data_IF_495437978999
#
_entry.id   IF_495437978999
#
_cell.length_a   1.000
_cell.length_b   1.000
_cell.length_c   1.000
_cell.angle_alpha   90.00
_cell.angle_beta   90.00
_cell.angle_gamma   90.00
#
_symmetry.space_group_name_H-M   'P 1'
#
loop_
_entity.id
_entity.type
_entity.pdbx_description
1 polymer ?
#
# COMPACT_ATOMS: atom_id res chain seq x y z
N UNK A 1 -0.14 1.03 15.87
CA UNK A 1 -0.77 0.35 15.86
C UNK A 1 -2.33 0.98 15.40
N UNK A 2 -2.62 0.89 14.59
CA UNK A 2 -4.19 0.90 14.21
C UNK A 2 -4.94 -0.34 14.87
N UNK A 3 -5.86 -0.03 16.02
CA UNK A 3 -6.15 -1.44 17.18
C UNK A 3 -7.41 -1.92 15.82
N UNK A 4 -6.71 -3.43 15.90
CA UNK A 4 -7.12 -3.90 14.56
C UNK A 4 -6.44 -4.41 13.64
N UNK A 5 -5.39 -4.16 13.27
CA UNK A 5 -4.26 -4.53 12.08
C UNK A 5 -3.72 -5.25 12.75
N UNK A 6 -3.47 -6.60 11.83
CA UNK A 6 -2.98 -7.43 12.09
C UNK A 6 -1.92 -8.22 10.45
N UNK A 7 -1.31 -8.76 11.24
CA UNK A 7 -0.22 -9.55 9.96
C UNK A 7 0.20 -11.07 10.26
N UNK A 8 -0.21 -11.72 9.19
CA UNK A 8 -0.41 -12.90 9.17
C UNK A 8 0.56 -13.75 8.19
N UNK A 9 1.40 -14.56 8.18
CA UNK A 9 2.42 -14.82 7.19
C UNK A 9 3.22 -16.02 7.68
N UNK A 10 4.09 -16.55 6.95
CA UNK A 10 4.97 -17.72 6.69
C UNK A 10 6.36 -16.81 6.11
N UNK A 11 7.41 -17.76 6.95
CA UNK A 11 8.63 -16.50 6.43
C UNK A 11 10.37 -17.17 6.59
N UNK A 12 11.22 -16.92 6.80
CA UNK A 12 12.36 -17.19 7.11
C UNK A 12 13.20 -16.38 7.79
N UNK A 13 14.06 -16.89 8.76
CA UNK A 13 15.36 -15.97 9.09
C UNK A 13 15.95 -16.29 10.52
N UNK A 14 17.21 -15.97 10.49
CA UNK A 14 18.37 -16.33 11.61
C UNK A 14 17.97 -15.46 12.53
N UNK A 15 17.20 -16.24 13.67
CA UNK A 15 16.69 -14.90 15.08
C UNK A 15 17.31 -15.68 15.84
N UNK A 16 17.76 -14.73 17.23
CA UNK A 16 18.77 -15.27 17.92
C UNK A 16 17.38 -14.26 19.17
N UNK A 17 16.87 -15.41 20.16
CA UNK A 17 16.30 -15.01 21.45
C UNK A 17 17.15 -15.31 22.20
N UNK A 18 17.41 -13.78 23.32
CA UNK A 18 17.53 -14.10 24.37
C UNK A 18 16.69 -13.49 25.55
N UNK A 19 16.87 -14.65 26.81
CA UNK A 19 15.73 -14.67 28.19
C UNK A 19 16.35 -14.25 29.02
N UNK A 20 16.05 -13.02 29.56
CA UNK A 20 16.77 -12.46 30.76
C UNK A 20 16.29 -12.60 32.09
N UNK A 21 16.99 -12.75 33.52
CA UNK A 21 16.37 -13.26 34.76
C UNK A 21 15.11 -12.01 35.34
N UNK A 22 14.81 -10.49 34.31
CA UNK A 22 14.23 -9.97 34.72
C UNK A 22 12.84 -9.94 33.55
N UNK A 23 12.83 -11.16 33.18
CA UNK A 23 11.58 -11.40 32.12
C UNK A 23 11.48 -10.71 30.62
N UNK A 24 12.41 -10.05 30.36
CA UNK A 24 13.16 -9.22 29.35
C UNK A 24 13.37 -10.46 28.61
N UNK A 25 12.52 -10.23 27.42
CA UNK A 25 12.50 -11.28 26.23
C UNK A 25 13.61 -10.21 25.00
N UNK A 26 14.45 -10.86 24.58
CA UNK A 26 15.70 -9.84 23.67
C UNK A 26 15.29 -10.76 22.43
N UNK A 27 15.05 -10.14 21.07
CA UNK A 27 15.42 -10.65 19.98
C UNK A 27 16.18 -9.91 18.79
N UNK A 28 16.73 -10.61 18.25
CA UNK A 28 17.97 -9.89 17.10
C UNK A 28 17.74 -10.89 16.12
N UNK A 29 17.77 -9.81 14.67
CA UNK A 29 18.06 -10.97 13.46
C UNK A 29 16.85 -10.13 12.73
N UNK A 30 16.61 -11.05 11.53
CA UNK A 30 15.86 -10.46 10.04
C UNK A 30 15.00 -11.81 9.92
N UNK A 31 13.68 -11.33 9.80
CA UNK A 31 12.50 -12.03 9.11
C UNK A 31 12.01 -11.68 7.84
N UNK A 32 12.10 -12.96 6.97
CA UNK A 32 11.62 -12.30 5.89
C UNK A 32 10.54 -12.85 5.47
N UNK A 33 9.69 -12.41 5.12
CA UNK A 33 8.26 -13.01 4.64
C UNK A 33 7.92 -13.34 3.60
N UNK A 34 7.64 -14.54 3.18
CA UNK A 34 7.51 -14.87 2.21
C UNK A 34 6.23 -15.09 1.53
N UNK A 35 5.38 -15.27 2.34
CA UNK A 35 3.91 -14.98 2.04
C UNK A 35 3.15 -14.73 3.48
N UNK A 36 2.32 -14.16 3.16
CA UNK A 36 1.27 -13.33 4.22
C UNK A 36 0.03 -12.38 3.86
N UNK A 37 -0.51 -12.02 4.82
CA UNK A 37 -1.52 -11.19 4.66
C UNK A 37 -1.56 -10.14 5.44
N UNK A 38 -1.73 -9.15 5.65
CA UNK A 38 -1.99 -7.76 6.07
C UNK A 38 -3.27 -7.53 6.24
N UNK A 39 -3.90 -7.52 7.62
CA UNK A 39 -5.48 -7.01 7.45
C UNK A 39 -5.36 -5.23 7.91
N UNK A 40 -6.00 -5.03 6.91
CA UNK A 40 -5.64 -3.19 6.22
C UNK A 40 -7.14 -3.02 7.27
N UNK A 41 -7.09 -1.98 8.26
CA UNK A 41 -8.46 -1.13 8.34
C UNK A 41 -7.90 0.57 8.22
N UNK A 42 -8.91 1.09 8.28
CA UNK A 42 -9.29 2.71 8.02
C UNK A 42 -9.93 3.10 8.46
N UNK A 43 -10.08 3.94 9.75
CA UNK A 43 -11.23 4.64 10.48
C UNK A 43 -12.62 3.61 10.59
N UNK A 44 -12.23 2.29 10.62
CA UNK A 44 -13.21 1.47 11.15
C UNK A 44 -14.37 1.20 9.72
N UNK A 45 -14.16 1.54 9.14
CA UNK A 45 -15.21 1.78 7.58
C UNK A 45 -14.48 0.94 6.67
N UNK A 46 -13.11 0.96 5.89
CA UNK A 46 -12.25 0.14 5.54
C UNK A 46 -11.44 -1.32 5.79
N UNK A 47 -12.11 -2.01 6.08
CA UNK A 47 -11.27 -3.38 6.00
C UNK A 47 -10.86 -4.41 4.85
N UNK A 48 -9.47 -4.12 5.02
CA UNK A 48 -9.05 -5.58 2.96
C UNK A 48 -7.77 -5.89 3.39
N UNK A 49 -8.03 -6.87 3.11
CA UNK A 49 -6.42 -7.84 2.98
C UNK A 49 -5.72 -7.65 2.12
N UNK A 50 -4.56 -7.06 2.19
CA UNK A 50 -3.39 -7.11 1.25
C UNK A 50 -2.47 -8.11 1.61
N UNK A 51 -2.07 -8.32 0.16
CA UNK A 51 -1.58 -9.89 0.58
C UNK A 51 0.03 -9.01 0.47
N UNK A 52 0.99 -9.43 1.16
CA UNK A 52 2.41 -8.83 1.59
C UNK A 52 3.54 -9.96 0.56
N UNK A 53 3.76 -8.81 -0.16
CA UNK A 53 4.85 -9.23 -0.89
C UNK A 53 5.90 -9.73 -0.90
N UNK A 54 6.38 -10.93 -1.47
CA UNK A 54 8.08 -11.59 -0.77
C UNK A 54 9.22 -10.69 -1.29
N UNK A 55 9.82 -10.44 0.30
CA UNK A 55 11.42 -9.70 0.67
C UNK A 55 10.97 -9.05 1.49
N UNK A 56 8.99 -8.73 1.93
CA UNK A 56 9.39 -8.01 3.15
C UNK A 56 9.90 -8.41 4.55
N UNK A 57 10.70 -7.50 5.16
CA UNK A 57 11.30 -7.82 6.40
C UNK A 57 10.25 -7.65 7.84
N UNK A 58 11.18 -7.49 8.47
CA UNK A 58 11.02 -7.71 10.20
C UNK A 58 12.11 -7.73 10.70
N UNK A 59 13.23 -6.86 11.21
CA UNK A 59 14.34 -6.13 11.88
C UNK A 59 13.80 -6.08 13.08
N UNK A 60 14.42 -7.32 14.29
CA UNK A 60 14.38 -7.17 15.61
C UNK A 60 16.67 -6.91 15.70
N UNK A 61 16.05 -6.08 17.25
CA UNK A 61 17.81 -5.48 17.36
C UNK A 61 17.26 -5.19 19.16
N UNK A 62 16.47 -6.14 19.72
CA UNK A 62 16.16 -6.24 21.16
C UNK A 62 15.16 -6.21 21.82
N UNK A 63 14.30 -5.03 22.02
CA UNK A 63 13.34 -4.86 22.58
C UNK A 63 12.35 -5.76 20.80
N UNK A 64 11.33 -6.47 21.43
CA UNK A 64 10.49 -7.01 20.40
C UNK A 64 9.32 -6.32 19.86
N UNK A 65 9.05 -5.69 20.61
CA UNK A 65 8.18 -4.62 20.24
C UNK A 65 8.82 -2.97 19.41
N UNK A 66 9.98 -3.27 19.74
CA UNK A 66 10.90 -1.42 19.01
C UNK A 66 11.17 -2.33 17.56
N UNK A 67 11.08 -3.57 16.69
CA UNK A 67 11.12 -3.97 15.76
C UNK A 67 10.83 -2.62 14.34
N UNK A 68 12.06 -3.25 13.35
CA UNK A 68 11.54 -2.12 12.96
C UNK A 68 10.73 -3.31 11.19
N UNK A 69 9.99 -2.65 10.71
CA UNK A 69 9.51 -3.22 9.00
C UNK A 69 9.75 -2.48 8.35
N UNK A 70 9.89 -3.11 7.10
CA UNK A 70 10.07 -3.15 5.86
C UNK A 70 9.16 -3.36 4.85
N UNK A 71 7.33 -3.22 5.09
CA UNK A 71 6.65 -4.38 4.20
C UNK A 71 6.50 -3.36 3.00
N UNK A 72 6.01 -4.61 2.29
CA UNK A 72 5.21 -3.82 0.86
C UNK A 72 3.95 -5.08 1.03
N UNK A 73 2.70 -4.86 0.50
CA UNK A 73 1.50 -5.57 0.27
C UNK A 73 0.88 -4.89 -0.64
N UNK A 74 -0.04 -5.51 -1.51
CA UNK A 74 -0.86 -4.98 -2.56
C UNK A 74 -2.26 -5.75 -2.35
N UNK A 75 -3.34 -4.80 -2.51
CA UNK A 75 -4.32 -5.31 -3.02
C UNK A 75 -5.08 -5.15 -4.77
N UNK A 76 -5.50 -5.83 -5.30
CA UNK A 76 -5.51 -5.88 -6.32
C UNK A 76 -7.11 -5.85 -6.69
N UNK A 77 -7.38 -5.11 -7.86
CA UNK A 77 -8.46 -4.88 -8.40
C UNK A 77 -8.77 -4.36 -10.18
N UNK A 78 -10.01 -4.26 -10.14
CA UNK A 78 -9.87 -3.65 -12.01
C UNK A 78 -10.62 -2.50 -11.60
N UNK A 79 -10.33 -1.71 -12.22
CA UNK A 79 -10.77 -0.44 -12.50
C UNK A 79 -10.81 0.35 -14.04
N UNK A 80 -11.73 1.29 -14.00
CA UNK A 80 -11.63 2.19 -15.70
C UNK A 80 -10.43 3.48 -15.40
N UNK A 81 -9.54 3.21 -16.32
CA UNK A 81 -8.84 4.56 -16.69
C UNK A 81 -9.38 5.65 -16.64
N UNK A 82 -10.58 5.71 -18.01
CA UNK A 82 -11.32 6.88 -18.05
C UNK A 82 -11.99 7.56 -17.01
N UNK A 83 -11.82 6.93 -15.78
CA UNK A 83 -12.54 7.78 -14.75
C UNK A 83 -11.31 8.26 -13.45
N UNK A 84 -10.40 8.73 -14.49
CA UNK A 84 -9.15 8.80 -13.64
C UNK A 84 -8.75 9.84 -14.90
N UNK A 85 -8.53 9.91 -16.27
CA UNK A 85 -8.41 10.58 -16.84
C UNK A 85 -8.87 9.74 -18.65
N UNK A 86 -9.47 10.69 -19.18
CA UNK A 86 -9.60 10.30 -20.33
C UNK A 86 -8.73 9.59 -21.35
N UNK A 87 -7.85 10.66 -21.23
CA UNK A 87 -6.68 10.91 -22.22
C UNK A 87 -5.53 9.08 -21.87
N UNK A 88 -5.76 8.94 -20.87
CA UNK A 88 -5.14 7.26 -20.59
C UNK A 88 -5.58 6.58 -20.53
N UNK A 89 -7.15 6.06 -21.07
CA UNK A 89 -7.84 5.34 -21.84
C UNK A 89 -7.60 5.17 -23.25
N UNK A 90 -7.48 6.04 -23.97
CA UNK A 90 -6.93 6.49 -25.43
C UNK A 90 -5.74 5.30 -25.57
N UNK A 91 -4.62 5.33 -24.64
CA UNK A 91 -3.38 4.94 -24.38
C UNK A 91 -3.25 3.09 -23.83
N UNK A 92 -4.37 2.91 -23.42
CA UNK A 92 -4.49 1.49 -22.91
C UNK A 92 -5.12 1.11 -23.97
N UNK A 93 -5.12 -0.76 -24.18
CA UNK A 93 -5.55 -1.41 -25.53
C UNK A 93 -6.78 -1.89 -24.22
N UNK A 94 -7.17 -1.33 -23.17
CA UNK A 94 -8.38 -1.66 -22.25
C UNK A 94 -9.10 -1.14 -21.24
N UNK A 95 -10.22 -0.52 -21.25
CA UNK A 95 -10.38 0.40 -20.64
C UNK A 95 -10.55 -0.05 -19.05
N UNK A 96 -10.60 -1.09 -18.74
CA UNK A 96 -10.66 -1.31 -17.73
C UNK A 96 -9.62 -2.77 -17.24
N UNK A 97 -8.66 -1.93 -16.38
CA UNK A 97 -7.32 -2.75 -16.20
C UNK A 97 -7.33 -3.29 -14.81
N UNK A 98 -6.44 -4.14 -14.53
CA UNK A 98 -5.96 -4.27 -12.83
C UNK A 98 -5.15 -3.49 -12.54
N UNK A 99 -5.76 -3.33 -11.45
CA UNK A 99 -4.70 -2.33 -10.45
C UNK A 99 -4.10 -2.47 -9.38
N UNK A 100 -2.85 -2.85 -8.65
CA UNK A 100 -2.46 -2.94 -6.97
C UNK A 100 -2.57 -1.85 -6.48
N UNK A 101 -3.70 -1.42 -5.61
CA UNK A 101 -3.29 -0.36 -4.46
C UNK A 101 -2.38 -1.63 -3.20
N UNK A 102 -0.92 -0.56 -3.26
CA UNK A 102 -0.28 -0.81 -3.00
C UNK A 102 0.19 0.04 -1.05
N UNK A 103 0.50 -0.77 -0.04
CA UNK A 103 0.72 -0.79 0.82
C UNK A 103 1.98 -0.63 1.25
N UNK A 104 2.64 0.43 1.52
CA UNK A 104 3.87 0.76 2.16
C UNK A 104 4.06 0.90 3.98
N UNK A 105 4.76 0.07 4.41
CA UNK A 105 4.63 0.25 5.93
C UNK A 105 6.04 0.16 6.05
N UNK A 106 6.94 0.99 7.13
CA UNK A 106 8.20 1.16 7.72
C UNK A 106 8.34 1.87 8.73
N UNK A 107 9.41 1.64 9.14
CA UNK A 107 9.62 2.30 10.60
C UNK A 107 9.37 0.63 11.77
N UNK A 108 9.00 1.77 12.95
CA UNK A 108 9.11 0.64 13.92
C UNK A 108 7.40 0.51 14.29
N UNK A 109 7.12 -0.74 14.55
CA UNK A 109 6.03 -1.63 14.22
C UNK A 109 5.31 -1.08 15.50
N UNK A 110 5.61 -0.48 16.43
CA UNK A 110 5.04 0.28 17.05
C UNK A 110 4.21 0.94 16.54
N UNK A 111 4.49 2.01 15.81
CA UNK A 111 4.07 3.39 15.51
C UNK A 111 4.69 3.25 13.82
N UNK A 112 4.19 2.65 12.54
CA UNK A 112 4.83 2.47 11.42
C UNK A 112 4.20 3.79 11.14
N UNK A 113 5.31 4.38 9.64
CA UNK A 113 5.09 4.92 8.67
C UNK A 113 4.19 4.41 7.53
N UNK A 114 2.84 4.74 7.07
CA UNK A 114 2.00 4.18 6.18
C UNK A 114 2.03 5.21 4.70
N UNK A 115 2.55 4.57 3.74
CA UNK A 115 2.18 5.41 2.52
C UNK A 115 1.23 4.72 1.26
N UNK A 116 1.11 5.47 0.54
CA UNK A 116 0.57 4.30 -0.41
C UNK A 116 1.03 4.57 -2.42
N UNK A 117 0.86 3.29 -3.25
CA UNK A 117 1.63 3.23 -4.59
C UNK A 117 0.23 2.75 -5.07
N UNK A 118 0.52 3.00 -6.40
CA UNK A 118 -0.24 2.68 -7.54
C UNK A 118 0.40 1.80 -8.45
N UNK A 119 -0.20 0.73 -8.90
CA UNK A 119 0.26 -0.25 -10.06
C UNK A 119 -0.25 -0.28 -11.30
N UNK A 120 0.25 -0.67 -12.42
CA UNK A 120 -0.69 -1.00 -13.42
C UNK A 120 -0.26 -2.28 -13.57
N UNK A 121 -0.27 -3.59 -12.94
CA UNK A 121 0.57 -4.96 -13.30
C UNK A 121 0.04 -5.21 -14.93
N UNK A 122 0.73 -5.57 -15.93
CA UNK A 122 0.25 -6.08 -16.78
C UNK A 122 0.43 -4.99 -18.38
N UNK A 123 0.62 -3.57 -17.91
CA UNK A 123 0.38 -2.75 -18.57
C UNK A 123 1.92 -1.64 -18.68
N UNK A 124 1.93 -1.43 -19.82
CA UNK A 124 3.95 -0.74 -20.23
C UNK A 124 3.97 0.19 -19.24
N UNK A 125 5.41 0.30 -19.05
CA UNK A 125 5.82 1.15 -18.38
C UNK A 125 5.32 2.90 -18.10
N UNK A 126 5.43 3.31 -19.62
CA UNK A 126 4.76 4.57 -20.06
C UNK A 126 3.55 4.62 -19.31
N UNK A 127 2.45 3.82 -19.42
CA UNK A 127 1.34 4.43 -19.13
C UNK A 127 1.28 4.55 -17.56
N UNK A 128 1.64 3.09 -16.68
CA UNK A 128 2.04 3.77 -14.99
C UNK A 128 2.41 4.69 -15.06
N UNK A 129 3.97 5.50 -15.69
CA UNK A 129 4.26 6.65 -15.47
C UNK A 129 3.20 7.71 -15.84
N UNK A 130 3.08 7.71 -16.40
CA UNK A 130 1.71 8.70 -16.98
C UNK A 130 0.44 8.88 -16.06
N UNK A 131 0.21 7.51 -15.01
CA UNK A 131 -0.84 7.44 -14.56
C UNK A 131 -0.09 8.08 -12.84
N UNK A 132 1.00 7.98 -12.81
CA UNK A 132 1.54 8.51 -11.38
C UNK A 132 1.51 9.99 -11.34
N UNK A 133 1.72 10.65 -13.21
CA UNK A 133 2.19 12.17 -12.83
C UNK A 133 1.30 12.80 -13.10
N UNK A 134 -0.11 12.14 -12.73
CA UNK A 134 -1.30 13.21 -12.44
C UNK A 134 -1.88 12.43 -11.02
N UNK A 135 -1.48 11.99 -10.36
CA UNK A 135 -1.06 11.68 -9.06
C UNK A 135 0.10 11.85 -8.01
N UNK A 136 0.52 13.50 -8.49
CA UNK A 136 1.72 13.28 -7.73
C UNK A 136 1.66 14.16 -6.04
N UNK A 137 1.19 14.03 -5.89
CA UNK A 137 1.06 14.42 -4.10
C UNK A 137 0.73 13.37 -3.23
N UNK A 138 0.92 12.85 -2.28
CA UNK A 138 0.38 12.29 -1.44
C UNK A 138 -0.69 11.99 -1.20
N UNK A 139 -1.71 13.30 -0.70
CA UNK A 139 -3.03 13.40 -0.55
C UNK A 139 -3.67 12.60 -1.77
N UNK A 140 -2.96 13.27 -2.84
CA UNK A 140 -3.90 12.45 -4.19
C UNK A 140 -3.90 11.32 -4.14
N UNK A 141 -2.44 10.36 -3.77
CA UNK A 141 -2.34 9.44 -3.75
C UNK A 141 -3.32 8.28 -3.04
N UNK A 142 -3.31 9.18 -1.70
CA UNK A 142 -4.61 8.81 -0.32
C UNK A 142 -5.46 8.73 -0.78
N UNK A 143 -6.36 9.65 -1.32
CA UNK A 143 -7.61 9.96 -1.87
C UNK A 143 -7.55 8.60 -3.49
N UNK A 144 -7.00 8.42 -4.10
CA UNK A 144 -6.98 7.42 -4.86
C UNK A 144 -7.20 6.17 -4.66
N UNK A 145 -6.49 5.94 -3.60
CA UNK A 145 -6.33 4.36 -2.60
C UNK A 145 -7.61 4.03 -2.06
N UNK A 146 -8.46 5.17 -1.71
CA UNK A 146 -9.35 5.27 -0.74
C UNK A 146 -10.64 5.12 -1.88
N UNK A 147 -11.17 5.72 -2.70
CA UNK A 147 -11.88 5.35 -3.64
C UNK A 147 -11.99 4.13 -4.59
N UNK A 148 -10.60 3.59 -4.94
CA UNK A 148 -10.10 2.29 -5.20
C UNK A 148 -10.87 0.70 -4.04
N UNK A 149 -10.66 1.24 -3.07
CA UNK A 149 -10.90 0.36 -2.03
C UNK A 149 -12.34 0.33 -1.50
N UNK A 150 -12.99 1.31 -1.77
CA UNK A 150 -14.42 1.71 -1.40
C UNK A 150 -15.07 1.48 -2.36
N UNK A 151 -15.07 2.22 -3.50
CA UNK A 151 -15.52 1.84 -4.71
C UNK A 151 -15.37 1.76 -5.77
N UNK A 152 -14.12 1.06 -5.82
CA UNK A 152 -13.45 -0.04 -6.77
C UNK A 152 -13.29 0.57 -8.21
N UNK A 153 -13.19 2.28 -8.06
CA UNK A 153 -12.77 3.40 -9.34
C UNK A 153 -12.44 4.44 -8.59
N UNK A 154 -11.18 4.59 -9.98
CA UNK A 154 -10.55 6.56 -9.33
C UNK A 154 -11.40 7.04 -9.32
N UNK A 155 -10.71 8.49 -8.40
CA UNK A 155 -11.53 9.22 -7.93
C UNK A 155 -11.16 9.94 -9.45
N UNK A 156 -12.15 10.78 -9.53
CA UNK A 156 -11.38 12.02 -11.16
C UNK A 156 -10.99 13.51 -10.54
N UNK A 157 -10.09 13.90 -11.04
CA UNK A 157 -9.86 15.09 -9.90
C UNK A 157 -10.27 16.15 -10.86
N UNK A 158 -10.82 17.22 -10.29
CA UNK A 158 -10.86 18.14 -10.38
C UNK A 158 -9.99 19.53 -10.90
N UNK A 159 -9.81 19.88 -12.13
CA UNK A 159 -9.17 20.41 -12.82
C UNK A 159 -9.44 22.29 -12.36
N UNK A 160 -8.94 22.64 -11.48
CA UNK A 160 -9.20 23.84 -11.11
C UNK A 160 -9.07 25.03 -12.00
N UNK A 161 -8.81 24.94 -13.05
CA UNK A 161 -8.33 25.60 -14.39
C UNK A 161 -9.86 25.55 -15.87
N UNK A 162 -10.34 24.03 -15.42
CA UNK A 162 -11.18 24.63 -15.97
C UNK A 162 -12.79 24.99 -15.94
N UNK A 163 -12.83 25.13 -14.83
CA UNK A 163 -14.37 25.50 -14.32
C UNK A 163 -14.27 27.42 -14.81
N UNK A 164 -13.42 27.62 -14.78
CA UNK A 164 -13.77 29.18 -15.84
C UNK A 164 -14.25 29.85 -16.74
N UNK A 165 -14.10 28.26 -17.67
CA UNK A 165 -14.30 28.96 -19.38
C UNK A 165 -16.02 28.36 -19.66
N UNK A 166 -16.84 27.42 -18.39
CA UNK A 166 -17.90 26.52 -18.69
C UNK A 166 -19.43 27.82 -18.53
N UNK A 167 -18.82 29.00 -17.99
CA UNK A 167 -19.80 29.99 -17.46
C UNK A 167 -19.80 31.37 -18.24
N UNK A 168 -19.25 31.32 -19.49
CA UNK A 168 -19.59 32.34 -20.47
C UNK A 168 -19.97 31.77 -21.49
#
# INVERSE_FOLDING_TARGET
>A
PHAGDKIKGSGSGSMQIQYGTKSDLRMYGNYAIQDGIYNFSLQQLIHKDFKIREGSLISFNGDPFNANMDINAIYNLTANLSDLDQSLALESPRTNVPVNCVLLLDGMLRQPNISFDLELPGSNEELERQMKSLIDTDDMMTRQIIYLLVLNKFYTPEYTGQNSNDFT
#
